data_IF_316736745361
#
_entry.id   IF_316736745361
#
_cell.length_a   1.000
_cell.length_b   1.000
_cell.length_c   1.000
_cell.angle_alpha   90.00
_cell.angle_beta   90.00
_cell.angle_gamma   90.00
#
_symmetry.space_group_name_H-M   'P 1'
#
loop_
_entity.id
_entity.type
_entity.pdbx_description
1 polymer ?
#
# COMPACT_ATOMS: atom_id res chain seq x y z
N UNK A 1 -4.36 -61.05 26.02
CA UNK A 1 -4.84 -59.35 25.65
C UNK A 1 -3.58 -58.84 25.76
N UNK A 2 -3.26 -58.03 24.63
CA UNK A 2 -1.92 -57.15 24.46
C UNK A 2 -2.67 -55.67 23.99
N UNK A 3 -2.53 -54.53 24.77
CA UNK A 3 -3.04 -53.24 24.62
C UNK A 3 -2.05 -52.71 23.27
N UNK A 4 -2.45 -52.48 22.40
CA UNK A 4 -2.82 -51.72 21.53
C UNK A 4 -2.99 -50.22 21.40
N UNK A 5 -2.01 -49.35 22.55
CA UNK A 5 -2.03 -48.12 22.60
C UNK A 5 -0.77 -47.40 22.33
N UNK A 6 -0.38 -46.61 21.45
CA UNK A 6 0.65 -45.22 21.19
C UNK A 6 0.51 -44.99 19.25
N UNK A 7 -0.27 -44.89 18.82
CA UNK A 7 0.46 -44.20 16.96
C UNK A 7 -0.40 -43.30 17.16
N UNK A 8 -1.20 -42.41 17.63
CA UNK A 8 -2.28 -41.59 17.56
C UNK A 8 -2.17 -40.43 18.20
N UNK A 9 -1.12 -40.38 19.28
CA UNK A 9 -0.40 -39.22 20.08
C UNK A 9 0.86 -38.23 19.13
N UNK A 10 1.41 -38.91 18.43
CA UNK A 10 2.44 -38.20 17.85
C UNK A 10 2.28 -37.44 16.65
N UNK A 11 0.81 -37.47 15.74
CA UNK A 11 0.70 -36.55 15.04
C UNK A 11 -0.28 -35.56 14.97
N UNK A 12 -0.48 -35.34 16.25
CA UNK A 12 -1.37 -34.16 16.73
C UNK A 12 -0.57 -33.06 17.39
N UNK A 13 0.73 -33.32 18.04
CA UNK A 13 2.00 -32.34 18.32
C UNK A 13 2.20 -31.53 16.96
N UNK A 14 2.54 -32.55 15.67
CA UNK A 14 3.44 -31.60 14.22
C UNK A 14 2.14 -30.32 13.68
N UNK A 15 0.63 -30.82 13.99
CA UNK A 15 0.03 -29.71 13.30
C UNK A 15 0.41 -28.08 14.23
N UNK A 16 0.38 -28.21 14.97
CA UNK A 16 0.79 -26.45 15.76
C UNK A 16 2.23 -25.69 15.53
N UNK A 17 2.55 -26.19 14.82
CA UNK A 17 3.90 -25.43 14.40
C UNK A 17 3.89 -24.88 12.85
N UNK A 18 2.78 -25.26 12.37
CA UNK A 18 2.25 -23.99 11.10
C UNK A 18 1.37 -23.25 11.43
N UNK A 19 1.11 -21.99 11.84
CA UNK A 19 0.57 -21.40 12.08
C UNK A 19 1.05 -20.59 10.69
N UNK A 20 -0.43 -20.21 10.19
CA UNK A 20 0.44 -19.69 8.96
C UNK A 20 0.16 -18.34 8.73
N UNK A 21 1.24 -17.62 8.31
CA UNK A 21 1.18 -15.88 8.14
C UNK A 21 0.05 -15.10 8.47
N UNK A 22 -0.13 -14.76 9.80
CA UNK A 22 -1.09 -13.72 9.58
C UNK A 22 -1.30 -13.04 8.68
N UNK A 23 -1.91 -13.34 7.37
CA UNK A 23 -2.49 -11.66 6.36
C UNK A 23 -3.37 -11.11 6.82
N UNK A 24 -2.79 -9.92 7.57
CA UNK A 24 -3.68 -9.17 8.23
C UNK A 24 -4.64 -8.63 6.81
N UNK A 25 -5.39 -8.28 7.23
CA UNK A 25 -7.00 -8.00 6.22
C UNK A 25 -6.30 -6.51 5.86
N UNK A 26 -5.75 -5.83 4.99
CA UNK A 26 -5.92 -4.15 4.06
C UNK A 26 -7.20 -3.82 3.99
N UNK A 27 -6.99 -2.61 5.08
CA UNK A 27 -8.43 -2.33 4.65
C UNK A 27 -8.49 -1.58 3.24
N UNK A 28 -8.89 -1.98 2.62
CA UNK A 28 -8.84 -1.12 1.02
C UNK A 28 -10.45 -0.40 0.89
N UNK A 29 -9.65 0.70 1.02
CA UNK A 29 -10.61 1.67 0.53
C UNK A 29 -10.85 2.13 -1.03
N UNK A 30 -11.69 2.76 -1.04
CA UNK A 30 -12.03 2.68 -2.74
C UNK A 30 -12.54 4.38 -3.31
N UNK A 31 -12.58 5.11 -4.70
CA UNK A 31 -13.26 5.84 -4.47
C UNK A 31 -13.90 5.95 -6.06
N UNK A 32 -14.76 6.08 -5.91
CA UNK A 32 -15.66 5.74 -7.05
C UNK A 32 -15.97 7.71 -7.69
N UNK A 33 -16.12 7.12 -9.13
CA UNK A 33 -16.75 8.63 -10.43
C UNK A 33 -17.58 8.30 -10.35
N UNK A 34 -18.42 9.62 -10.87
CA UNK A 34 -19.78 8.95 -11.67
C UNK A 34 -20.26 8.35 -13.27
N UNK A 35 -18.82 8.08 -13.51
CA UNK A 35 -19.26 7.68 -15.03
C UNK A 35 -18.49 5.90 -14.69
N UNK A 36 -18.76 5.70 -13.07
CA UNK A 36 -18.40 3.88 -13.08
C UNK A 36 -16.90 3.33 -12.43
N UNK A 37 -16.08 4.59 -13.20
CA UNK A 37 -14.62 4.19 -12.83
C UNK A 37 -14.17 4.39 -11.23
N UNK A 38 -12.90 3.71 -10.78
CA UNK A 38 -13.12 3.80 -9.56
C UNK A 38 -11.30 3.78 -9.13
N UNK A 39 -11.37 4.14 -7.67
CA UNK A 39 -9.79 3.93 -7.22
C UNK A 39 -9.80 2.76 -6.22
N UNK A 40 -8.94 1.82 -6.18
CA UNK A 40 -9.08 1.08 -4.91
C UNK A 40 -7.43 1.99 -4.38
N UNK A 41 -7.49 1.80 -3.14
CA UNK A 41 -5.96 1.87 -2.28
C UNK A 41 -5.75 1.47 -1.66
N UNK A 42 -4.79 0.81 -1.80
CA UNK A 42 -3.27 -0.54 -0.83
C UNK A 42 -2.40 -0.07 -0.22
N UNK A 43 -2.16 -0.45 1.03
CA UNK A 43 -0.84 0.03 1.64
C UNK A 43 -0.04 -0.93 1.61
N UNK A 44 0.99 -1.37 1.21
CA UNK A 44 2.29 -2.23 1.80
C UNK A 44 3.02 -1.83 2.93
N UNK A 45 2.96 -2.29 3.75
CA UNK A 45 3.77 -1.96 4.56
C UNK A 45 5.47 -3.08 4.75
N UNK A 46 6.36 -2.99 4.41
CA UNK A 46 7.27 -3.66 5.13
C UNK A 46 7.99 -3.83 6.68
N UNK A 47 7.65 -4.77 7.45
CA UNK A 47 8.03 -4.31 8.73
C UNK A 47 9.58 -4.59 8.90
N UNK A 48 10.48 -3.97 9.07
CA UNK A 48 11.36 -3.87 9.82
C UNK A 48 11.84 -4.06 11.13
N UNK A 49 11.56 -5.31 11.86
CA UNK A 49 11.42 -4.93 13.71
C UNK A 49 12.61 -5.08 13.88
N UNK A 50 12.99 -3.22 14.77
CA UNK A 50 13.94 -3.10 15.44
C UNK A 50 13.29 -1.91 16.65
N UNK A 51 13.71 -2.23 18.02
CA UNK A 51 13.28 -1.87 18.84
C UNK A 51 12.96 -0.40 19.18
N UNK A 52 12.50 0.52 20.28
CA UNK A 52 12.35 1.64 20.81
C UNK A 52 12.59 2.75 19.99
N UNK A 53 13.57 2.30 19.11
CA UNK A 53 14.09 3.48 18.22
C UNK A 53 13.95 2.73 16.95
N UNK A 54 13.18 3.30 15.58
CA UNK A 54 13.04 2.55 14.64
C UNK A 54 12.72 3.41 13.20
N UNK A 55 13.23 2.80 12.45
CA UNK A 55 12.88 3.36 11.22
C UNK A 55 11.99 2.32 10.34
N UNK A 56 10.94 2.44 9.44
CA UNK A 56 10.29 1.72 8.52
C UNK A 56 9.92 2.25 6.83
N UNK A 57 10.19 1.58 6.47
CA UNK A 57 9.54 2.11 4.95
C UNK A 57 8.33 1.27 4.71
N UNK A 58 7.98 2.48 3.96
CA UNK A 58 6.60 1.85 3.43
C UNK A 58 6.62 2.20 2.17
N UNK A 59 4.99 1.66 1.22
CA UNK A 59 4.54 2.40 0.38
C UNK A 59 2.43 2.38 0.00
N UNK A 60 2.41 3.14 -0.63
CA UNK A 60 0.80 3.33 -0.65
C UNK A 60 0.35 3.48 -2.13
N UNK A 61 -0.39 2.79 -2.82
CA UNK A 61 -1.01 2.43 -4.03
C UNK A 61 -2.05 2.75 -4.07
N UNK A 62 -2.55 3.89 -5.25
CA UNK A 62 -3.63 3.89 -5.84
C UNK A 62 -4.10 3.34 -7.26
N UNK A 63 -4.39 2.47 -7.64
CA UNK A 63 -4.80 1.60 -8.91
C UNK A 63 -6.14 2.42 -9.16
N UNK A 64 -6.36 2.60 -10.06
CA UNK A 64 -7.53 2.81 -11.32
C UNK A 64 -7.88 2.21 -12.01
N UNK A 65 -9.63 2.03 -11.87
CA UNK A 65 -9.89 1.06 -12.84
C UNK A 65 -10.79 1.59 -13.70
N UNK A 66 -11.18 1.72 -14.51
CA UNK A 66 -12.53 1.61 -15.67
C UNK A 66 -13.35 1.00 -15.48
N UNK A 67 -15.10 1.75 -15.88
CA UNK A 67 -16.15 1.03 -15.20
C UNK A 67 -16.24 -0.74 -15.36
N UNK A 68 -15.82 -0.71 -16.55
CA UNK A 68 -15.49 -2.72 -17.22
C UNK A 68 -14.20 -3.00 -15.98
N UNK A 69 -14.29 -2.92 -14.92
CA UNK A 69 -13.05 -3.59 -14.03
C UNK A 69 -11.96 -3.61 -14.36
N UNK A 70 -11.23 -2.91 -15.82
CA UNK A 70 -10.08 -2.93 -16.63
C UNK A 70 -8.89 -1.53 -15.64
N UNK A 71 -8.40 -2.64 -15.24
CA UNK A 71 -6.70 -1.73 -14.23
C UNK A 71 -6.08 -0.74 -15.37
N UNK A 72 -6.23 0.68 -15.58
CA UNK A 72 -6.10 1.44 -16.15
C UNK A 72 -4.49 1.76 -16.17
N UNK A 73 -4.00 2.28 -14.68
CA UNK A 73 -2.63 3.15 -14.15
C UNK A 73 -2.62 2.09 -12.67
N UNK A 74 -1.82 2.07 -11.71
CA UNK A 74 -1.04 2.55 -10.88
C UNK A 74 -0.20 3.77 -10.10
N UNK A 75 -0.85 4.44 -9.22
CA UNK A 75 0.27 5.26 -8.96
C UNK A 75 0.93 4.85 -7.45
N UNK A 76 2.41 4.89 -7.28
CA UNK A 76 2.72 4.50 -6.01
C UNK A 76 3.74 5.11 -5.00
N UNK A 77 3.68 5.88 -3.52
CA UNK A 77 4.03 6.30 -3.35
C UNK A 77 5.26 5.71 -2.33
N UNK A 78 6.56 5.81 -2.67
CA UNK A 78 7.46 5.68 -1.48
C UNK A 78 7.92 6.44 -0.38
N UNK A 79 7.90 6.06 1.02
CA UNK A 79 8.66 6.80 2.23
C UNK A 79 9.29 6.02 2.85
N UNK A 80 10.48 6.76 3.84
CA UNK A 80 10.96 6.28 5.08
C UNK A 80 10.66 7.32 6.12
N UNK A 81 10.39 6.38 7.02
CA UNK A 81 10.59 7.20 8.55
C UNK A 81 11.24 6.45 9.58
N UNK A 82 11.79 7.59 10.65
CA UNK A 82 11.95 7.53 11.91
C UNK A 82 10.75 7.40 12.67
N UNK A 83 10.94 6.79 13.99
CA UNK A 83 10.26 6.83 15.07
C UNK A 83 10.74 6.25 16.59
N UNK A 84 10.25 7.27 17.36
CA UNK A 84 11.27 6.90 18.86
C UNK A 84 10.48 6.46 20.04
N UNK A 85 8.82 6.30 19.52
CA UNK A 85 7.81 5.90 20.66
C UNK A 85 7.15 7.62 21.22
N UNK A 86 7.71 8.88 21.19
CA UNK A 86 6.94 10.05 21.40
C UNK A 86 7.02 10.69 20.15
N UNK A 87 7.51 11.07 18.84
CA UNK A 87 7.95 11.63 18.14
C UNK A 87 8.18 10.26 16.91
N UNK A 88 7.12 10.92 15.60
CA UNK A 88 8.05 10.36 14.23
C UNK A 88 8.31 11.20 13.09
N UNK A 89 8.63 10.94 12.05
CA UNK A 89 9.67 12.03 11.15
C UNK A 89 9.59 11.18 9.82
N UNK A 90 8.92 11.66 8.94
CA UNK A 90 9.35 11.53 7.23
C UNK A 90 10.58 11.78 6.62
N UNK A 91 11.64 11.06 7.27
CA UNK A 91 13.25 10.95 6.64
C UNK A 91 12.93 11.42 4.96
N UNK A 92 12.69 10.39 3.93
CA UNK A 92 12.66 10.43 2.53
C UNK A 92 11.32 10.27 2.36
N UNK A 93 11.52 10.99 1.12
CA UNK A 93 9.71 10.91 0.20
C UNK A 93 10.57 10.62 -1.25
N UNK A 94 10.05 9.50 -1.89
CA UNK A 94 10.43 9.50 -3.20
C UNK A 94 9.29 9.65 -4.28
N UNK A 95 9.81 10.09 -5.02
CA UNK A 95 9.09 10.66 -6.61
C UNK A 95 7.68 9.68 -7.00
N UNK A 96 6.47 10.22 -6.94
CA UNK A 96 5.57 9.03 -7.22
C UNK A 96 6.68 7.84 -8.50
N UNK A 97 6.02 6.53 -8.74
CA UNK A 97 6.03 5.47 -9.91
C UNK A 97 4.72 5.52 -10.37
N UNK A 98 4.63 6.01 -11.54
CA UNK A 98 3.58 5.43 -12.40
C UNK A 98 3.61 4.70 -13.23
N UNK A 99 2.84 3.33 -13.53
CA UNK A 99 2.87 1.94 -14.06
C UNK A 99 1.37 2.50 -15.15
N UNK A 100 1.37 2.29 -16.08
CA UNK A 100 0.44 2.13 -17.20
C UNK A 100 0.40 0.71 -17.79
N UNK A 101 -1.13 0.59 -17.50
CA UNK A 101 -1.75 -0.88 -18.19
C UNK A 101 -2.03 -0.91 -19.14
N UNK A 102 -3.23 -0.03 -19.58
CA UNK A 102 -4.38 0.37 -20.45
C UNK A 102 -4.95 1.84 -21.00
N UNK A 103 -5.04 1.67 -21.72
CA UNK A 103 -5.73 3.04 -22.44
C UNK A 103 -4.38 3.94 -22.98
N UNK A 104 -4.91 5.23 -23.11
CA UNK A 104 -4.18 6.28 -23.48
C UNK A 104 -3.96 7.16 -22.39
N UNK A 105 -3.08 6.77 -21.25
CA UNK A 105 -2.85 7.30 -19.88
C UNK A 105 -1.23 7.96 -19.90
N UNK A 106 -1.34 8.94 -19.33
CA UNK A 106 -0.08 9.45 -19.39
C UNK A 106 0.04 10.52 -18.18
N UNK A 107 1.25 10.32 -17.44
CA UNK A 107 1.52 11.40 -16.05
C UNK A 107 1.92 12.72 -16.57
N UNK A 108 1.43 13.71 -16.67
CA UNK A 108 2.07 14.76 -17.16
C UNK A 108 2.53 15.85 -16.18
N UNK A 109 2.10 15.73 -14.78
CA UNK A 109 2.83 16.20 -13.77
C UNK A 109 3.01 15.51 -12.63
N UNK A 110 4.15 15.34 -11.69
CA UNK A 110 4.47 14.68 -10.52
C UNK A 110 5.15 15.19 -9.80
N UNK A 111 4.99 15.19 -8.33
CA UNK A 111 5.89 15.66 -6.86
C UNK A 111 5.81 14.94 -5.60
N UNK A 112 6.80 15.08 -5.24
CA UNK A 112 7.13 14.78 -3.65
C UNK A 112 7.35 15.60 -3.13
N UNK A 113 6.57 15.75 -1.53
CA UNK A 113 7.22 16.63 -0.49
C UNK A 113 6.77 15.80 0.91
N UNK A 114 7.40 16.15 1.71
CA UNK A 114 7.47 15.87 3.51
C UNK A 114 7.16 17.04 4.27
N UNK A 115 6.09 17.31 5.11
CA UNK A 115 6.32 17.87 6.58
C UNK A 115 5.81 17.10 7.67
N UNK A 116 6.78 17.22 8.30
CA UNK A 116 6.96 16.59 9.84
C UNK A 116 7.04 15.08 9.53
N UNK A 117 5.79 13.97 9.64
CA UNK A 117 5.41 12.46 9.69
C UNK A 117 4.93 12.01 8.50
N UNK A 118 4.37 12.73 7.42
CA UNK A 118 4.01 13.25 6.51
C UNK A 118 4.33 12.74 5.25
N UNK A 119 4.78 12.13 4.55
CA UNK A 119 4.98 11.84 3.18
C UNK A 119 3.95 12.34 2.04
N UNK A 120 3.32 13.27 1.22
CA UNK A 120 3.08 13.59 0.10
C UNK A 120 3.12 13.21 -1.28
N UNK A 121 2.86 12.43 -2.05
CA UNK A 121 2.96 12.77 -3.52
C UNK A 121 1.92 13.22 -4.20
N UNK A 122 2.41 13.70 -5.64
CA UNK A 122 0.61 14.74 -6.18
C UNK A 122 1.32 14.13 -7.82
N UNK A 123 0.23 13.67 -8.25
CA UNK A 123 0.08 13.28 -9.95
C UNK A 123 -0.84 14.03 -10.59
N UNK A 124 -0.71 13.99 -11.69
CA UNK A 124 -1.86 14.72 -12.75
C UNK A 124 -1.71 13.64 -13.61
N UNK A 125 -3.22 12.75 -13.89
CA UNK A 125 -2.95 11.50 -14.85
C UNK A 125 -4.27 12.17 -15.78
N UNK A 126 -3.65 11.83 -17.13
CA UNK A 126 -4.10 12.82 -18.35
C UNK A 126 -4.38 11.45 -19.69
N UNK A 127 -5.58 11.33 -19.69
CA UNK A 127 -6.02 10.43 -21.00
C UNK A 127 -6.01 11.31 -22.12
N UNK A 128 -5.20 10.63 -23.14
CA UNK A 128 -5.20 11.70 -24.75
C UNK A 128 -6.45 10.86 -25.31
N UNK A 129 -6.93 11.79 -26.07
CA UNK A 129 -7.79 11.56 -27.13
C UNK A 129 -8.28 12.41 -28.01
N UNK A 130 -8.23 11.99 -29.48
CA UNK A 130 -8.87 13.10 -30.15
C UNK A 130 -9.82 14.14 -30.46
N UNK A 131 -10.42 14.03 -29.11
CA UNK A 131 -12.23 14.81 -29.03
C UNK A 131 -12.21 15.06 -27.33
N UNK A 132 -12.14 13.94 -27.01
CA UNK A 132 -12.20 14.09 -24.85
C UNK A 132 -10.52 14.02 -24.23
N UNK A 133 -10.23 14.81 -23.73
CA UNK A 133 -9.36 14.65 -22.54
C UNK A 133 -9.79 14.67 -21.13
N UNK A 134 -9.30 13.52 -20.05
CA UNK A 134 -9.34 13.29 -18.61
C UNK A 134 -8.99 13.30 -18.15
N UNK A 135 -9.02 14.69 -17.53
CA UNK A 135 -7.72 14.74 -16.29
C UNK A 135 -8.11 14.33 -15.11
N UNK A 136 -7.27 13.33 -14.35
CA UNK A 136 -7.22 12.76 -13.09
C UNK A 136 -6.21 13.17 -12.06
N UNK A 137 -6.61 14.21 -11.21
CA UNK A 137 -5.79 14.65 -10.31
C UNK A 137 -5.88 13.37 -9.01
N UNK A 138 -4.76 13.03 -8.68
CA UNK A 138 -4.36 11.95 -7.79
C UNK A 138 -3.32 12.43 -6.33
N UNK A 139 -3.75 12.46 -5.03
CA UNK A 139 -2.80 12.92 -3.79
C UNK A 139 -2.53 11.90 -3.05
N UNK A 140 -1.29 10.92 -3.27
CA UNK A 140 -1.28 10.18 -2.21
C UNK A 140 -0.45 10.78 -0.99
N UNK A 141 -1.23 10.38 0.69
CA UNK A 141 -0.25 10.72 1.34
C UNK A 141 -0.07 9.12 2.31
N UNK A 142 1.19 9.55 2.93
CA UNK A 142 1.67 8.24 3.50
C UNK A 142 2.13 8.87 5.16
N UNK A 143 1.72 8.19 5.78
CA UNK A 143 2.03 8.93 7.56
C UNK A 143 2.63 8.05 8.33
N UNK A 144 3.46 7.85 9.20
CA UNK A 144 4.04 7.21 10.34
C UNK A 144 3.48 7.75 12.08
N UNK A 145 2.92 6.85 12.74
CA UNK A 145 3.04 7.28 14.03
C UNK A 145 4.36 7.15 14.77
N UNK A 146 4.20 7.40 15.93
CA UNK A 146 5.52 7.55 17.16
C UNK A 146 5.56 5.90 17.75
N UNK A 147 4.75 4.97 17.21
CA UNK A 147 4.83 3.89 17.22
C UNK A 147 5.10 3.05 15.83
N UNK A 148 5.51 3.89 14.89
CA UNK A 148 6.01 2.90 13.88
C UNK A 148 4.70 2.65 12.87
N UNK A 149 3.56 2.93 13.21
CA UNK A 149 2.08 2.14 12.33
C UNK A 149 2.14 3.54 11.14
N UNK A 150 1.71 2.55 10.17
CA UNK A 150 1.68 3.67 8.73
C UNK A 150 0.27 3.30 8.14
N UNK A 151 -0.17 4.85 7.92
CA UNK A 151 -1.30 5.00 7.60
C UNK A 151 -1.41 6.23 6.28
#
# INVERSE_FOLDING_TARGET
MKKKISAILVVVVLFFALSPPQVYAQSVESIHYDDGSYILIEKECSIQKTKALGSKSGSKQYKYYSAADELQWIVTLSADFTFNGTTSSCTYVREPKVEVYAGKWSAVSKSASKVGNVATGKVEMKKGGLFISKSIPVTVTLSCDKNGNLT
#
